data_IF_706375397828
#
_entry.id   IF_706375397828
#
_cell.length_a   1.000
_cell.length_b   1.000
_cell.length_c   1.000
_cell.angle_alpha   90.00
_cell.angle_beta   90.00
_cell.angle_gamma   90.00
#
_symmetry.space_group_name_H-M   'P 1'
#
loop_
_entity.id
_entity.type
_entity.pdbx_description
1 polymer ?
#
# COMPACT_ATOMS: atom_id res chain seq x y z
N UNK A 1 3.14 13.23 24.29
CA UNK A 1 2.95 12.10 23.19
C UNK A 1 4.37 11.55 24.13
N UNK A 2 4.57 10.57 24.46
CA UNK A 2 5.55 9.54 24.61
C UNK A 2 5.68 9.04 23.01
N UNK A 3 7.22 8.14 23.26
CA UNK A 3 7.69 7.19 22.13
C UNK A 3 6.41 6.29 21.94
N UNK A 4 6.25 5.57 22.79
CA UNK A 4 5.15 4.00 22.71
C UNK A 4 3.85 4.88 22.58
N UNK A 5 3.29 6.33 23.01
CA UNK A 5 1.80 6.06 21.74
C UNK A 5 2.08 6.42 20.40
N UNK A 6 3.10 7.36 19.95
CA UNK A 6 3.65 7.54 18.78
C UNK A 6 3.49 6.05 17.69
N UNK A 7 4.24 4.81 18.16
CA UNK A 7 4.02 3.74 17.91
C UNK A 7 2.39 3.18 17.67
N UNK A 8 2.59 3.20 18.68
CA UNK A 8 0.79 2.29 18.78
C UNK A 8 0.29 2.76 17.23
N UNK A 9 0.18 4.04 17.46
CA UNK A 9 -0.49 4.81 16.49
C UNK A 9 0.04 4.58 14.92
N UNK A 10 0.68 3.95 14.26
CA UNK A 10 1.77 3.70 13.24
C UNK A 10 0.75 2.38 13.06
N UNK A 11 1.40 1.42 13.87
CA UNK A 11 0.71 0.45 13.80
C UNK A 11 -0.99 0.00 13.35
N UNK A 12 -1.60 1.21 14.29
CA UNK A 12 -2.76 0.91 14.41
C UNK A 12 -3.47 1.42 12.37
N UNK A 13 -2.59 2.60 12.14
CA UNK A 13 -2.62 3.25 10.73
C UNK A 13 -2.69 2.30 9.65
N UNK A 14 -1.54 1.31 9.80
CA UNK A 14 -0.68 0.04 9.06
C UNK A 14 -2.06 -0.68 8.86
N UNK A 15 -2.56 -1.41 10.10
CA UNK A 15 -3.27 -2.37 9.77
C UNK A 15 -5.04 -1.85 9.44
N UNK A 16 -5.04 -0.66 9.40
CA UNK A 16 -6.25 0.02 8.74
C UNK A 16 -5.71 0.22 7.13
N UNK A 17 -4.82 0.48 6.75
CA UNK A 17 -4.23 0.23 5.60
C UNK A 17 -4.36 -1.03 4.66
N UNK A 18 -3.86 -1.89 5.85
CA UNK A 18 -3.98 -3.42 5.50
C UNK A 18 -5.08 -3.89 4.80
N UNK A 19 -5.92 -3.79 6.04
CA UNK A 19 -7.56 -4.26 6.02
C UNK A 19 -8.26 -3.46 4.87
N UNK A 20 -8.14 -2.24 4.31
CA UNK A 20 -8.89 -1.46 2.94
C UNK A 20 -7.90 -2.54 1.81
N UNK A 21 -6.72 -2.67 1.73
CA UNK A 21 -6.14 -3.21 0.70
C UNK A 21 -6.74 -4.54 0.77
N UNK A 22 -6.67 -5.86 1.33
CA UNK A 22 -7.43 -6.71 1.69
C UNK A 22 -8.61 -6.80 0.87
N UNK A 23 -9.93 -5.71 0.99
CA UNK A 23 -11.20 -5.24 1.27
C UNK A 23 -11.20 -5.29 -0.59
N UNK A 24 -10.13 -4.64 -0.75
CA UNK A 24 -10.10 -4.00 -2.68
C UNK A 24 -9.54 -4.85 -3.41
N UNK A 25 -8.17 -5.79 -2.83
CA UNK A 25 -8.26 -7.15 -3.07
C UNK A 25 -9.31 -8.35 -3.70
N UNK A 26 -9.75 -8.54 -2.87
CA UNK A 26 -10.89 -9.23 -2.64
C UNK A 26 -12.16 -9.34 -4.14
N UNK A 27 -12.31 -7.54 -3.53
CA UNK A 27 -13.60 -7.12 -5.00
C UNK A 27 -12.99 -7.09 -6.06
N UNK A 28 -11.59 -7.06 -5.98
CA UNK A 28 -10.76 -6.73 -7.57
C UNK A 28 -10.86 -8.24 -8.14
N UNK A 29 -10.56 -9.26 -7.29
CA UNK A 29 -10.83 -10.68 -7.95
C UNK A 29 -12.02 -11.44 -8.58
N UNK A 30 -13.72 -10.71 -7.26
CA UNK A 30 -14.32 -11.09 -7.51
C UNK A 30 -15.28 -10.61 -8.91
N UNK A 31 -14.86 -9.00 -9.00
CA UNK A 31 -15.41 -8.38 -10.66
C UNK A 31 -14.54 -9.37 -11.66
N UNK A 32 -13.15 -9.51 -11.33
CA UNK A 32 -12.52 -9.92 -13.00
C UNK A 32 -12.88 -11.31 -12.90
N UNK A 33 -13.19 -12.35 -11.77
CA UNK A 33 -13.91 -13.60 -12.00
C UNK A 33 -15.40 -13.44 -12.64
N UNK A 34 -16.26 -12.59 -12.59
CA UNK A 34 -17.45 -12.33 -12.68
C UNK A 34 -17.50 -12.00 -14.49
N UNK A 35 -16.72 -11.03 -14.94
CA UNK A 35 -16.14 -10.23 -16.27
C UNK A 35 -14.72 -10.29 -16.24
N UNK A 36 -14.18 -11.58 -17.43
CA UNK A 36 -12.60 -11.63 -17.40
C UNK A 36 -11.76 -10.17 -18.21
N UNK A 37 -13.41 -9.59 -18.44
CA UNK A 37 -13.17 -8.16 -19.47
C UNK A 37 -12.03 -7.34 -19.20
N UNK A 38 -12.87 -7.12 -17.55
CA UNK A 38 -12.22 -5.94 -16.58
C UNK A 38 -10.59 -6.15 -16.41
N UNK A 39 -10.48 -7.25 -16.06
CA UNK A 39 -8.86 -7.24 -15.86
C UNK A 39 -7.76 -6.08 -16.00
N UNK A 40 -7.94 -6.34 -17.69
CA UNK A 40 -7.32 -4.47 -17.86
C UNK A 40 -7.22 -3.78 -16.91
N UNK A 41 -8.51 -3.19 -16.74
CA UNK A 41 -8.90 -1.91 -15.97
C UNK A 41 -8.26 -1.91 -14.59
N UNK A 42 -8.70 -3.09 -13.74
CA UNK A 42 -8.65 -3.38 -12.66
C UNK A 42 -7.34 -3.64 -12.25
N UNK A 43 -6.13 -3.90 -13.51
CA UNK A 43 -4.82 -4.23 -13.72
C UNK A 43 -4.54 -2.65 -12.98
N UNK A 44 -4.90 -1.67 -13.99
CA UNK A 44 -4.30 -0.53 -14.31
C UNK A 44 -4.86 0.45 -12.79
N UNK A 45 -5.98 0.12 -12.28
CA UNK A 45 -6.04 0.99 -11.36
C UNK A 45 -5.27 0.37 -9.82
N UNK A 46 -4.96 -0.56 -9.70
CA UNK A 46 -3.47 -1.33 -8.47
C UNK A 46 -2.12 -0.49 -9.38
N UNK A 47 -1.89 -0.63 -10.40
CA UNK A 47 -0.68 0.13 -10.83
C UNK A 47 -0.98 1.48 -10.36
N UNK A 48 -1.77 2.23 -10.68
CA UNK A 48 -1.82 3.79 -10.03
C UNK A 48 -1.40 3.66 -9.06
N UNK A 49 -2.32 2.94 -8.34
CA UNK A 49 -2.48 2.41 -6.59
C UNK A 49 -0.55 2.71 -6.28
N UNK A 50 0.14 1.74 -6.52
CA UNK A 50 1.18 1.37 -6.29
C UNK A 50 1.97 2.56 -6.94
N UNK A 51 1.84 3.10 -7.82
CA UNK A 51 2.97 4.24 -8.03
C UNK A 51 2.92 5.20 -7.16
N UNK A 52 1.56 5.90 -6.53
CA UNK A 52 1.08 6.54 -6.10
C UNK A 52 1.86 6.65 -4.54
N UNK A 53 1.77 5.48 -4.09
CA UNK A 53 2.05 4.70 -3.07
C UNK A 53 3.93 5.05 -2.40
N UNK A 54 4.19 4.86 -3.61
CA UNK A 54 5.51 4.61 -3.73
C UNK A 54 6.45 6.54 -4.11
N UNK A 55 5.31 6.75 -4.42
CA UNK A 55 5.68 8.49 -4.98
C UNK A 55 5.59 8.84 -3.65
N UNK A 56 4.62 9.25 -2.79
CA UNK A 56 4.63 9.11 -1.74
C UNK A 56 5.59 9.14 -0.75
N UNK A 57 5.89 7.84 -0.46
CA UNK A 57 7.30 7.33 0.22
C UNK A 57 8.02 7.79 -0.34
N UNK A 58 8.75 8.11 -1.63
CA UNK A 58 9.81 8.63 -2.07
C UNK A 58 10.08 10.26 -1.81
N UNK A 59 8.52 10.98 -1.57
CA UNK A 59 8.55 12.25 -1.64
C UNK A 59 8.69 13.26 -0.03
N UNK A 60 8.66 11.89 0.92
CA UNK A 60 8.61 11.96 2.05
C UNK A 60 10.24 11.89 2.78
N UNK A 61 10.48 11.04 1.76
CA UNK A 61 11.73 10.77 2.14
C UNK A 61 12.53 11.95 1.87
N UNK A 62 12.53 12.12 0.55
CA UNK A 62 13.02 13.60 -0.34
C UNK A 62 12.55 14.44 1.08
N UNK A 63 11.74 15.17 1.30
CA UNK A 63 11.05 16.08 2.44
C UNK A 63 12.29 15.92 3.39
N UNK A 64 12.48 14.53 4.40
CA UNK A 64 12.75 14.39 5.58
C UNK A 64 14.76 14.25 5.19
N UNK A 65 14.72 14.13 4.37
CA UNK A 65 15.83 14.03 4.18
C UNK A 65 16.66 12.10 4.19
N UNK A 66 15.56 11.25 4.49
CA UNK A 66 15.56 9.89 4.05
C UNK A 66 15.44 9.03 3.74
N UNK A 67 16.23 7.81 3.65
CA UNK A 67 15.98 6.98 2.67
C UNK A 67 14.74 5.82 2.91
N UNK A 68 13.77 6.44 2.95
CA UNK A 68 12.32 5.60 3.51
C UNK A 68 12.10 3.92 2.76
N UNK A 69 12.44 4.33 1.61
CA UNK A 69 12.78 2.28 0.90
C UNK A 69 13.57 1.94 1.18
N UNK A 70 14.35 1.97 2.12
CA UNK A 70 15.47 1.00 3.41
C UNK A 70 14.39 0.74 4.36
N UNK A 71 13.23 1.11 5.02
CA UNK A 71 12.17 0.69 5.80
C UNK A 71 11.40 -0.48 5.45
N UNK A 72 10.98 -0.42 3.78
CA UNK A 72 10.25 -1.62 3.22
C UNK A 72 10.96 -2.20 2.44
N UNK A 73 11.29 -3.40 3.77
CA UNK A 73 12.02 -4.43 3.90
C UNK A 73 10.76 -5.69 3.01
N UNK A 74 11.12 -5.79 1.36
CA UNK A 74 10.15 -6.90 0.82
C UNK A 74 10.93 -8.01 1.02
N UNK A 75 10.10 -9.22 1.85
CA UNK A 75 10.97 -10.19 1.90
C UNK A 75 11.12 -10.80 0.88
N UNK A 76 12.53 -11.52 0.19
CA UNK A 76 12.93 -12.23 -0.97
C UNK A 76 11.84 -13.03 -1.80
N UNK A 77 11.18 -13.48 -1.76
CA UNK A 77 9.59 -14.70 -1.73
C UNK A 77 8.43 -13.95 -2.44
N UNK A 78 8.17 -12.81 -2.72
CA UNK A 78 7.23 -12.12 -3.39
C UNK A 78 8.17 -12.30 -4.94
#
# INVERSE_FOLDING_TARGET
>A
MTSVEIDQNIDFHLQQALNHLNEALNQSVAVVAQNQELQKEIGQKWGSFINSFFAAVRDSGKKNRMNLFKWISLPKFL
#
